data_IF_155359130615
#
_entry.id   IF_155359130615
#
_cell.length_a   1.000
_cell.length_b   1.000
_cell.length_c   1.000
_cell.angle_alpha   90.00
_cell.angle_beta   90.00
_cell.angle_gamma   90.00
#
_symmetry.space_group_name_H-M   'P 1'
#
loop_
_entity.id
_entity.type
_entity.pdbx_description
1 polymer ?
#
# COMPACT_ATOMS: atom_id res chain seq x y z
N UNK A 1 2.74 -42.52 8.53
CA UNK A 1 1.93 -41.35 9.51
C UNK A 1 3.02 -39.89 9.14
N UNK A 2 2.55 -39.32 8.16
CA UNK A 2 3.61 -38.06 7.52
C UNK A 2 3.60 -37.29 8.69
N UNK A 3 3.87 -36.71 9.62
CA UNK A 3 3.91 -35.28 10.60
C UNK A 3 4.40 -34.11 9.89
N UNK A 4 3.22 -33.82 9.22
CA UNK A 4 3.13 -32.22 8.85
C UNK A 4 3.72 -31.62 9.89
N UNK A 5 4.64 -30.53 10.15
CA UNK A 5 5.16 -30.09 10.89
C UNK A 5 4.61 -28.68 10.83
N UNK A 6 3.37 -28.33 10.76
CA UNK A 6 3.46 -27.12 10.34
C UNK A 6 3.11 -26.43 11.27
N UNK A 7 4.45 -25.27 10.54
CA UNK A 7 5.23 -23.92 11.32
C UNK A 7 3.81 -23.03 11.35
N UNK A 8 3.01 -23.14 12.57
CA UNK A 8 2.08 -21.89 12.10
C UNK A 8 2.86 -20.34 11.68
N UNK A 9 2.39 -20.03 10.67
CA UNK A 9 2.47 -18.83 10.30
C UNK A 9 2.28 -17.87 11.55
N UNK A 10 2.92 -17.89 12.51
CA UNK A 10 2.77 -16.99 13.44
C UNK A 10 3.01 -15.42 13.62
N UNK A 11 2.86 -15.27 12.39
CA UNK A 11 3.22 -13.50 12.19
C UNK A 11 2.56 -13.23 10.80
N UNK A 12 1.28 -13.82 10.62
CA UNK A 12 0.42 -13.49 9.13
C UNK A 12 -1.06 -13.76 10.12
N UNK A 13 -1.43 -11.97 9.76
CA UNK A 13 -2.59 -12.14 9.98
C UNK A 13 -3.53 -12.98 9.17
N UNK A 14 -4.59 -13.44 10.32
CA UNK A 14 -5.58 -14.45 9.62
C UNK A 14 -6.82 -14.06 9.16
N UNK A 15 -6.77 -12.50 9.29
CA UNK A 15 -7.90 -11.69 8.77
C UNK A 15 -7.30 -10.65 8.36
N UNK A 16 -7.13 -10.04 7.20
CA UNK A 16 -6.91 -8.71 6.43
C UNK A 16 -8.36 -7.62 6.45
N UNK A 17 -8.37 -6.50 6.58
CA UNK A 17 -9.40 -5.67 6.40
C UNK A 17 -8.78 -5.07 5.06
N UNK A 18 -9.73 -4.27 4.27
CA UNK A 18 -9.62 -3.35 3.11
C UNK A 18 -9.19 -2.14 4.02
N UNK A 19 -8.14 -1.02 3.56
CA UNK A 19 -7.86 -0.34 3.69
C UNK A 19 -8.51 0.90 3.55
N UNK A 20 -8.65 1.48 4.98
CA UNK A 20 -9.63 2.98 4.61
C UNK A 20 -8.74 4.42 4.07
N UNK A 21 -9.33 5.33 3.85
CA UNK A 21 -8.71 6.34 3.60
C UNK A 21 -7.87 7.02 4.85
N UNK A 22 -7.84 6.61 5.80
CA UNK A 22 -7.58 6.84 7.37
C UNK A 22 -6.15 6.16 7.41
N UNK A 23 -6.10 5.12 6.66
CA UNK A 23 -4.66 4.15 6.73
C UNK A 23 -3.88 4.99 6.06
N UNK A 24 -3.91 5.38 4.70
CA UNK A 24 -2.82 5.90 3.73
C UNK A 24 -2.32 7.22 4.02
N UNK A 25 -1.07 7.86 3.74
CA UNK A 25 -0.62 9.23 3.94
C UNK A 25 -0.83 9.57 2.26
N UNK A 26 -0.93 10.81 2.34
CA UNK A 26 -0.93 11.72 1.64
C UNK A 26 0.67 12.34 1.33
N UNK A 27 1.52 12.23 0.12
CA UNK A 27 2.69 13.21 -0.01
C UNK A 27 2.23 14.20 -0.46
N UNK A 28 4.02 15.56 -0.05
CA UNK A 28 3.40 16.74 -1.03
C UNK A 28 3.56 16.60 -2.12
N UNK A 29 2.40 17.40 -2.58
CA UNK A 29 1.92 17.71 -4.61
C UNK A 29 3.62 17.80 -5.01
N UNK A 30 3.62 17.27 -5.91
CA UNK A 30 4.97 16.99 -7.00
C UNK A 30 4.61 17.88 -8.30
N UNK A 31 5.45 18.28 -8.98
CA UNK A 31 5.21 19.14 -10.57
C UNK A 31 6.21 18.53 -11.60
N UNK A 32 5.25 18.20 -12.42
CA UNK A 32 5.56 17.16 -13.21
C UNK A 32 6.45 18.30 -14.51
N UNK A 33 7.75 18.51 -14.46
CA UNK A 33 8.52 18.96 -15.16
C UNK A 33 8.78 18.16 -16.28
N UNK A 34 9.13 17.22 -16.33
CA UNK A 34 9.66 16.16 -17.08
C UNK A 34 9.26 16.15 -18.84
N UNK A 35 10.56 16.44 -19.95
CA UNK A 35 10.28 16.91 -21.04
C UNK A 35 9.92 15.94 -22.35
N UNK A 36 10.10 14.34 -21.35
CA UNK A 36 10.08 13.00 -21.68
C UNK A 36 9.12 12.29 -22.09
N UNK A 37 7.94 12.87 -20.66
CA UNK A 37 6.59 12.25 -20.83
C UNK A 37 5.91 12.68 -21.43
N UNK A 38 4.51 12.34 -22.59
CA UNK A 38 3.88 12.45 -23.60
C UNK A 38 2.40 12.98 -22.63
N UNK A 39 2.91 13.47 -21.16
CA UNK A 39 1.70 13.64 -20.30
C UNK A 39 2.19 15.76 -19.94
N UNK A 40 0.64 16.12 -20.32
CA UNK A 40 1.00 17.62 -20.28
C UNK A 40 1.54 18.07 -18.81
N UNK A 41 2.03 19.29 -18.62
CA UNK A 41 2.53 19.72 -17.58
C UNK A 41 1.91 19.91 -16.10
N UNK A 42 1.72 18.79 -15.12
CA UNK A 42 0.66 19.47 -14.26
C UNK A 42 1.16 19.04 -13.11
N UNK A 43 0.53 19.18 -11.67
CA UNK A 43 0.28 18.86 -10.49
C UNK A 43 -0.06 17.55 -10.47
N UNK A 44 0.90 16.47 -9.42
CA UNK A 44 0.56 15.48 -9.03
C UNK A 44 0.40 15.38 -7.57
N UNK A 45 -0.98 14.88 -7.43
CA UNK A 45 -1.01 14.61 -6.23
C UNK A 45 -1.12 13.14 -5.60
N UNK A 46 -0.14 12.79 -4.62
CA UNK A 46 0.14 11.13 -4.47
C UNK A 46 -0.18 10.98 -3.00
N UNK A 47 -1.70 9.34 -3.11
CA UNK A 47 -1.76 8.84 -1.74
C UNK A 47 -0.92 7.57 -2.11
N UNK A 48 -0.67 7.08 -0.96
CA UNK A 48 -0.47 5.49 -0.76
C UNK A 48 -0.87 5.07 0.11
N UNK A 49 -1.81 4.34 0.30
CA UNK A 49 -2.14 3.02 1.31
C UNK A 49 -1.45 1.85 1.32
N UNK A 50 -1.50 1.35 2.50
CA UNK A 50 -0.95 -0.66 2.51
C UNK A 50 -1.84 -0.95 1.84
N UNK A 51 -1.63 -2.47 1.02
CA UNK A 51 -2.49 -2.98 0.42
C UNK A 51 -3.46 -3.87 1.63
N UNK A 52 -3.13 -3.90 2.73
CA UNK A 52 -3.48 -4.71 4.30
C UNK A 52 -4.02 -3.67 5.27
N UNK A 53 -4.89 -3.22 5.80
CA UNK A 53 -4.62 -2.90 7.12
C UNK A 53 -4.50 -3.38 8.03
N UNK A 54 -4.17 -3.24 9.07
CA UNK A 54 -4.04 -3.62 10.50
C UNK A 54 -4.51 -2.49 11.33
N UNK A 55 -6.09 -2.32 12.08
CA UNK A 55 -6.51 -1.70 12.60
C UNK A 55 -5.95 -2.32 13.76
N UNK A 56 -5.57 -1.08 14.37
CA UNK A 56 -4.42 -0.77 15.61
C UNK A 56 -5.29 0.23 16.26
#
# INVERSE_FOLDING_TARGET
AGNALVHHESGFPLYFYAPELKHGQWFPPTFQCSRNYALPRQWIITYAVPFFGLDV
#
